data_IF_587997478170
#
_entry.id   IF_587997478170
#
_cell.length_a   1.000
_cell.length_b   1.000
_cell.length_c   1.000
_cell.angle_alpha   90.00
_cell.angle_beta   90.00
_cell.angle_gamma   90.00
#
_symmetry.space_group_name_H-M   'P 1'
#
loop_
_entity.id
_entity.type
_entity.pdbx_description
1 polymer ?
#
# COMPACT_ATOMS: atom_id res chain seq x y z
N UNK A 1 58.70 22.58 16.57
CA UNK A 1 58.00 22.26 15.94
C UNK A 1 57.03 20.79 16.18
N UNK A 2 55.72 20.85 17.38
CA UNK A 2 54.87 19.97 18.06
C UNK A 2 53.67 20.37 17.96
N UNK A 3 52.72 20.85 16.87
CA UNK A 3 51.66 21.54 17.40
C UNK A 3 50.15 20.87 16.67
N UNK A 4 51.12 20.03 15.57
CA UNK A 4 50.17 19.43 14.48
C UNK A 4 49.51 18.42 15.39
N UNK A 5 50.17 17.85 16.28
CA UNK A 5 49.75 15.99 16.46
C UNK A 5 48.31 16.05 17.31
N UNK A 6 48.10 17.43 17.82
CA UNK A 6 46.85 17.51 18.75
C UNK A 6 45.32 17.29 18.26
N UNK A 7 45.29 18.11 16.70
CA UNK A 7 44.54 18.44 16.20
C UNK A 7 43.82 16.70 14.96
N UNK A 8 44.28 15.87 15.04
CA UNK A 8 44.14 14.43 14.24
C UNK A 8 43.14 14.18 15.31
N UNK A 9 43.25 13.59 16.46
CA UNK A 9 42.68 13.08 17.32
C UNK A 9 41.04 13.95 17.44
N UNK A 10 41.09 15.06 17.47
CA UNK A 10 39.71 16.05 17.43
C UNK A 10 39.01 16.04 16.39
N UNK A 11 39.50 15.75 15.54
CA UNK A 11 39.05 16.01 14.30
C UNK A 11 38.67 14.49 13.67
N UNK A 12 39.45 13.37 13.71
CA UNK A 12 38.50 11.99 13.56
C UNK A 12 37.27 11.93 14.95
N UNK A 13 37.18 12.61 16.00
CA UNK A 13 36.19 12.61 17.11
C UNK A 13 34.86 13.19 16.61
N UNK A 14 35.75 13.95 15.68
CA UNK A 14 34.00 15.03 15.58
C UNK A 14 33.76 14.40 14.66
N UNK A 15 34.35 13.65 13.22
CA UNK A 15 34.03 13.19 12.35
C UNK A 15 33.28 11.74 12.73
N UNK A 16 33.47 11.39 13.54
CA UNK A 16 32.97 9.85 14.47
C UNK A 16 31.71 10.14 14.86
N UNK A 17 31.60 11.27 15.69
CA UNK A 17 30.28 12.10 16.36
C UNK A 17 29.37 12.43 15.40
N UNK A 18 29.76 13.07 13.97
CA UNK A 18 28.72 13.14 13.19
C UNK A 18 28.82 11.87 12.20
N UNK A 19 29.29 11.13 11.91
CA UNK A 19 28.74 9.79 11.54
C UNK A 19 28.02 8.94 12.80
N UNK A 20 28.19 8.81 13.65
CA UNK A 20 27.14 8.70 14.73
C UNK A 20 25.57 9.59 14.74
N UNK A 21 25.85 10.84 15.13
CA UNK A 21 24.90 11.53 14.76
C UNK A 21 24.11 11.16 13.50
N UNK A 22 24.82 11.23 12.16
CA UNK A 22 24.32 10.67 10.67
C UNK A 22 23.86 9.21 10.73
N UNK A 23 24.41 7.90 11.84
CA UNK A 23 23.33 6.87 12.36
C UNK A 23 22.44 7.30 12.98
N UNK A 24 21.90 7.98 13.94
CA UNK A 24 20.85 8.10 14.73
C UNK A 24 20.00 9.44 14.36
N UNK A 25 20.20 9.99 13.12
CA UNK A 25 19.35 10.64 12.41
C UNK A 25 18.64 9.44 11.47
N UNK A 26 17.47 9.02 12.41
CA UNK A 26 16.63 8.07 11.86
C UNK A 26 16.52 7.29 10.60
N UNK A 27 16.73 6.05 10.74
CA UNK A 27 16.53 5.04 9.98
C UNK A 27 14.34 4.63 10.16
N UNK A 28 14.55 5.36 11.30
CA UNK A 28 12.60 4.98 11.47
C UNK A 28 12.11 6.57 10.98
N UNK A 29 12.50 7.07 10.23
CA UNK A 29 11.56 8.32 9.40
C UNK A 29 11.22 7.58 8.28
N UNK A 30 12.23 7.38 7.67
CA UNK A 30 12.78 6.99 6.31
C UNK A 30 11.46 5.85 5.76
N UNK A 31 11.56 4.57 6.70
CA UNK A 31 11.18 3.29 7.13
C UNK A 31 9.74 3.65 7.43
N UNK A 32 8.90 4.10 8.23
CA UNK A 32 7.67 4.18 8.61
C UNK A 32 6.92 4.81 7.81
N UNK A 33 7.45 5.24 6.17
CA UNK A 33 6.49 6.32 5.09
C UNK A 33 6.35 5.33 4.17
N UNK A 34 7.07 4.15 3.91
CA UNK A 34 7.70 3.39 2.93
C UNK A 34 6.50 2.37 2.61
N UNK A 35 6.67 1.05 3.04
CA UNK A 35 5.70 0.33 2.58
C UNK A 35 4.21 0.12 2.97
N UNK A 36 3.96 0.79 4.18
CA UNK A 36 2.71 0.99 4.62
C UNK A 36 1.90 2.06 3.26
N UNK A 37 2.58 3.05 2.76
CA UNK A 37 2.09 4.12 1.97
C UNK A 37 2.17 3.00 0.85
N UNK A 38 2.87 2.71 -0.04
CA UNK A 38 2.84 1.62 -0.98
C UNK A 38 1.59 0.62 -1.15
N UNK A 39 1.70 0.30 -0.17
CA UNK A 39 0.57 -0.81 0.16
C UNK A 39 -0.87 -0.61 0.15
N UNK A 40 -0.82 0.99 0.88
CA UNK A 40 -2.12 1.49 1.01
C UNK A 40 -2.59 2.04 -0.92
N UNK A 41 -1.36 2.82 -1.60
CA UNK A 41 -1.45 3.02 -2.65
C UNK A 41 -2.04 2.05 -3.68
N UNK A 42 -1.37 0.71 -3.73
CA UNK A 42 -1.80 -0.33 -4.22
C UNK A 42 -3.41 -0.40 -4.18
N UNK A 43 -3.33 -0.35 -2.62
CA UNK A 43 -5.06 -0.93 -2.73
C UNK A 43 -5.88 -0.02 -2.92
N UNK A 44 -5.66 1.03 -2.41
CA UNK A 44 -6.14 2.60 -3.53
C UNK A 44 -6.74 2.37 -5.20
N UNK A 45 -5.18 2.25 -5.75
CA UNK A 45 -5.24 2.08 -7.16
C UNK A 45 -6.09 0.50 -7.75
N UNK A 46 -5.99 -0.34 -6.59
CA UNK A 46 -7.18 -1.56 -7.51
C UNK A 46 -8.16 -1.32 -7.04
N UNK A 47 -8.59 -0.54 -5.76
CA UNK A 47 -10.09 -0.17 -5.36
C UNK A 47 -10.59 1.23 -5.89
N UNK A 48 -9.84 1.88 -6.50
CA UNK A 48 -10.22 3.07 -6.65
C UNK A 48 -11.28 3.32 -7.41
N UNK A 49 -11.91 4.30 -8.51
CA UNK A 49 -12.63 5.02 -9.07
C UNK A 49 -13.22 4.06 -10.65
N UNK A 50 -11.82 3.86 -11.03
CA UNK A 50 -11.05 3.20 -12.34
C UNK A 50 -11.93 1.44 -11.90
N UNK A 51 -11.54 1.14 -10.90
CA UNK A 51 -11.74 -0.50 -10.56
C UNK A 51 -13.69 -0.12 -10.57
N UNK A 52 -13.68 0.37 -9.70
CA UNK A 52 -15.48 0.43 -9.17
C UNK A 52 -16.42 0.64 -10.91
N UNK A 53 -15.59 1.37 -11.72
CA UNK A 53 -16.33 1.88 -12.90
C UNK A 53 -16.61 0.37 -13.86
N UNK A 54 -15.11 0.04 -14.26
CA UNK A 54 -14.92 -1.17 -14.93
C UNK A 54 -16.22 -2.40 -14.50
N UNK A 55 -15.95 -2.59 -12.83
CA UNK A 55 -16.99 -3.60 -12.51
C UNK A 55 -18.39 -3.23 -12.55
N UNK A 56 -19.15 -2.13 -12.82
CA UNK A 56 -20.38 -1.37 -13.23
C UNK A 56 -20.36 -1.74 -14.13
N UNK A 57 -19.56 -1.70 -15.37
CA UNK A 57 -19.64 -2.16 -16.60
C UNK A 57 -20.10 -3.90 -16.95
N UNK A 58 -18.77 -4.63 -15.94
CA UNK A 58 -18.93 -6.23 -15.81
C UNK A 58 -20.84 -6.34 -15.59
N UNK A 59 -20.80 -5.56 -14.49
CA UNK A 59 -22.53 -5.92 -13.92
C UNK A 59 -23.33 -6.08 -14.80
N UNK A 60 -23.37 -4.62 -16.26
CA UNK A 60 -24.48 -4.61 -16.85
C UNK A 60 -24.45 -5.62 -17.97
N UNK A 61 -23.21 -5.85 -18.60
CA UNK A 61 -23.07 -6.71 -19.23
C UNK A 61 -23.58 -8.69 -18.91
N UNK A 62 -23.14 -8.82 -17.57
CA UNK A 62 -23.69 -10.02 -17.05
C UNK A 62 -25.36 -10.21 -17.16
N UNK A 63 -25.53 -9.28 -16.54
CA UNK A 63 -27.17 -8.48 -16.61
C UNK A 63 -27.80 -9.09 -18.07
N UNK A 64 -26.82 -8.67 -18.86
CA UNK A 64 -27.35 -8.42 -20.16
C UNK A 64 -26.90 -9.49 -20.65
N UNK A 65 -26.18 -10.63 -20.61
CA UNK A 65 -25.77 -12.00 -20.88
C UNK A 65 -26.76 -13.41 -20.36
N UNK A 66 -27.47 -12.31 -19.28
CA UNK A 66 -28.31 -13.06 -18.59
C UNK A 66 -29.86 -13.35 -19.26
N UNK A 67 -30.04 -12.08 -19.45
CA UNK A 67 -31.22 -11.81 -20.40
C UNK A 67 -31.24 -12.27 -21.21
N UNK A 68 -30.13 -12.68 -22.36
CA UNK A 68 -30.24 -13.20 -23.80
C UNK A 68 -29.99 -14.95 -24.02
N UNK A 69 -29.98 -15.37 -22.34
CA UNK A 69 -29.97 -16.65 -21.91
C UNK A 69 -28.89 -17.37 -22.53
N UNK A 70 -27.79 -16.56 -22.26
CA UNK A 70 -25.98 -16.96 -22.34
C UNK A 70 -25.09 -17.24 -21.41
N UNK A 71 -25.95 -17.17 -20.49
CA UNK A 71 -25.81 -17.53 -18.73
C UNK A 71 -26.94 -17.95 -17.72
N UNK A 72 -26.82 -19.03 -17.21
CA UNK A 72 -27.86 -19.24 -16.44
C UNK A 72 -27.68 -18.21 -15.09
N UNK A 73 -28.53 -18.22 -13.72
CA UNK A 73 -29.13 -17.24 -12.94
C UNK A 73 -27.71 -17.90 -11.95
N UNK A 74 -27.12 -19.45 -12.15
CA UNK A 74 -26.28 -20.04 -11.18
C UNK A 74 -24.95 -19.22 -11.72
N UNK A 75 -24.48 -19.30 -13.25
CA UNK A 75 -23.36 -18.66 -13.20
C UNK A 75 -23.45 -16.83 -12.92
N UNK A 76 -24.46 -16.30 -13.06
CA UNK A 76 -24.82 -15.20 -12.93
C UNK A 76 -24.67 -15.08 -11.70
N UNK A 77 -24.80 -15.41 -10.71
CA UNK A 77 -24.99 -15.78 -8.84
C UNK A 77 -23.31 -15.53 -8.41
N UNK A 78 -22.46 -16.72 -9.06
CA UNK A 78 -21.22 -16.48 -8.47
C UNK A 78 -20.66 -15.09 -9.06
N UNK A 79 -20.73 -14.60 -10.39
CA UNK A 79 -20.35 -12.95 -10.26
C UNK A 79 -20.33 -12.04 -9.51
N UNK A 80 -21.63 -12.37 -9.14
CA UNK A 80 -22.11 -11.30 -8.55
C UNK A 80 -21.69 -10.98 -7.33
N UNK A 81 -21.58 -12.54 -6.06
CA UNK A 81 -20.89 -12.70 -4.98
C UNK A 81 -19.28 -12.04 -5.34
N UNK A 82 -18.70 -12.47 -5.81
CA UNK A 82 -17.44 -12.16 -6.60
C UNK A 82 -17.15 -11.08 -6.40
N UNK A 83 -18.07 -10.29 -7.37
CA UNK A 83 -17.85 -8.73 -7.16
C UNK A 83 -17.58 -8.04 -6.41
N UNK A 84 -19.43 -8.58 -5.08
CA UNK A 84 -19.49 -8.05 -4.09
C UNK A 84 -18.27 -8.32 -2.96
N UNK A 85 -17.41 -9.48 -3.02
CA UNK A 85 -16.70 -9.62 -1.95
C UNK A 85 -15.49 -9.33 -2.09
N UNK A 86 -14.65 -8.43 -3.44
CA UNK A 86 -13.69 -7.98 -3.62
C UNK A 86 -13.80 -6.55 -3.16
N UNK A 87 -15.16 -5.79 -3.37
CA UNK A 87 -15.65 -4.32 -2.70
C UNK A 87 -15.75 -4.39 -1.32
N UNK A 88 -16.56 -5.76 -0.55
CA UNK A 88 -16.28 -5.69 0.42
C UNK A 88 -15.46 -5.97 1.74
N UNK A 89 -14.38 -6.67 0.70
CA UNK A 89 -13.11 -7.12 1.41
C UNK A 89 -12.54 -6.29 2.62
N UNK A 90 -12.80 -4.49 1.76
CA UNK A 90 -11.76 -3.38 2.90
C UNK A 90 -12.72 -3.48 4.08
N UNK A 91 -14.29 -3.15 4.19
CA UNK A 91 -15.02 -2.87 5.14
C UNK A 91 -15.08 -4.39 6.15
N UNK A 92 -14.72 -5.50 5.15
CA UNK A 92 -14.73 -6.72 6.51
C UNK A 92 -13.26 -6.51 7.09
N UNK A 93 -12.26 -6.49 6.71
CA UNK A 93 -10.81 -6.53 7.21
C UNK A 93 -11.29 -5.05 8.28
N UNK A 94 -11.27 -4.24 8.02
CA UNK A 94 -11.39 -2.81 8.79
C UNK A 94 -12.26 -3.51 10.37
N UNK A 95 -13.13 -3.87 10.34
CA UNK A 95 -14.43 -4.66 11.30
C UNK A 95 -13.52 -5.37 11.90
N UNK A 96 -12.58 -6.63 11.42
CA UNK A 96 -11.78 -7.19 12.62
C UNK A 96 -10.07 -6.89 13.22
N UNK A 97 -9.88 -6.20 11.97
CA UNK A 97 -8.78 -5.59 13.06
C UNK A 97 -8.65 -4.31 13.79
N UNK A 98 -10.25 -3.90 13.74
CA UNK A 98 -10.09 -2.39 14.45
C UNK A 98 -9.45 -1.43 13.72
N UNK A 99 -11.07 -0.21 13.68
CA UNK A 99 -9.53 0.79 13.35
C UNK A 99 -8.86 1.84 14.20
#
# INVERSE_FOLDING_TARGET
MTFSARIRPIAASAVMAMAILASMVEPAFAQAAGIETVLQNIVEMLTGNIAKLLAVIAIIVICIAWMFGYMDLRRAGFWIIGIGGIFGATELVNTIVGS
#
